data_IF_853489340960
#
_entry.id   IF_853489340960
#
_cell.length_a   1.000
_cell.length_b   1.000
_cell.length_c   1.000
_cell.angle_alpha   90.00
_cell.angle_beta   90.00
_cell.angle_gamma   90.00
#
_symmetry.space_group_name_H-M   'P 1'
#
loop_
_entity.id
_entity.type
_entity.pdbx_description
1 polymer ?
#
# COMPACT_ATOMS: atom_id res chain seq x y z
N UNK A 1 -8.08 33.66 31.17
CA UNK A 1 -7.85 32.53 32.71
C UNK A 1 -6.72 32.22 32.92
N UNK A 2 -5.88 32.94 33.81
CA UNK A 2 -4.07 32.25 34.11
C UNK A 2 -4.72 31.24 35.28
N UNK A 3 -3.96 30.14 35.00
CA UNK A 3 -4.01 28.86 35.59
C UNK A 3 -2.64 29.29 37.05
N UNK A 4 -2.93 29.39 37.88
CA UNK A 4 -2.55 29.52 39.10
C UNK A 4 -1.40 28.27 38.79
N UNK A 5 -0.01 28.30 39.35
CA UNK A 5 1.04 27.00 39.27
C UNK A 5 0.76 26.35 40.74
N UNK A 6 0.81 25.12 40.46
CA UNK A 6 0.69 24.31 41.61
C UNK A 6 1.69 24.38 43.03
N UNK A 7 1.05 24.65 44.01
CA UNK A 7 1.50 25.09 45.54
C UNK A 7 3.00 23.92 45.59
N UNK A 8 4.30 24.59 45.65
CA UNK A 8 5.24 23.80 45.68
C UNK A 8 5.15 22.75 47.36
N UNK A 9 4.77 23.38 48.23
CA UNK A 9 4.68 22.49 49.18
C UNK A 9 3.80 21.29 49.31
N UNK A 10 2.81 20.81 48.10
CA UNK A 10 2.02 20.29 47.95
C UNK A 10 2.87 18.94 47.14
N UNK A 11 3.43 19.23 46.28
CA UNK A 11 4.50 18.72 45.65
C UNK A 11 5.05 17.86 46.49
N UNK A 12 6.04 18.62 47.24
CA UNK A 12 6.86 18.00 47.95
C UNK A 12 6.50 16.87 49.31
N UNK A 13 5.16 17.12 49.34
CA UNK A 13 4.06 16.19 50.88
C UNK A 13 4.03 14.83 49.38
N UNK A 14 3.63 14.98 48.24
CA UNK A 14 3.07 13.83 47.89
C UNK A 14 4.30 13.07 47.32
N UNK A 15 5.88 13.97 46.91
CA UNK A 15 7.13 13.14 46.84
C UNK A 15 7.61 12.01 48.34
N UNK A 16 7.28 12.69 49.39
CA UNK A 16 7.98 12.15 51.12
C UNK A 16 6.83 10.94 50.81
N UNK A 17 5.52 11.20 50.21
CA UNK A 17 4.14 10.15 50.95
C UNK A 17 4.49 8.85 49.90
N UNK A 18 5.33 9.15 48.80
CA UNK A 18 5.91 8.09 47.73
C UNK A 18 6.61 7.54 48.07
N UNK A 19 8.17 8.20 48.78
CA UNK A 19 9.09 7.46 49.42
C UNK A 19 8.48 6.69 50.71
N UNK A 20 7.77 7.12 51.21
CA UNK A 20 6.89 6.09 52.71
C UNK A 20 6.47 5.06 52.04
N UNK A 21 5.44 5.14 51.04
CA UNK A 21 5.00 4.31 50.37
C UNK A 21 6.11 3.03 49.98
N UNK A 22 6.76 3.57 49.23
CA UNK A 22 8.20 2.41 48.58
C UNK A 22 9.27 1.50 49.79
N UNK A 23 8.70 2.66 50.95
CA UNK A 23 9.72 1.95 52.26
C UNK A 23 8.86 0.31 52.75
N UNK A 24 7.68 1.05 52.84
CA UNK A 24 6.94 -0.11 53.56
C UNK A 24 6.40 -1.14 52.29
N UNK A 25 6.26 -1.11 51.16
CA UNK A 25 6.69 -2.14 50.95
C UNK A 25 7.47 -2.75 50.30
N UNK A 26 8.43 -2.37 50.16
CA UNK A 26 10.20 -3.26 50.55
C UNK A 26 10.26 -3.79 52.15
N UNK A 27 10.15 -3.18 52.94
CA UNK A 27 9.46 -3.87 54.04
C UNK A 27 9.23 -5.02 54.37
N UNK A 28 7.07 -5.16 53.85
CA UNK A 28 6.61 -6.20 53.74
C UNK A 28 7.02 -6.97 52.71
N UNK A 29 7.57 -6.72 51.84
CA UNK A 29 8.59 -7.93 50.97
C UNK A 29 9.91 -8.47 51.57
N UNK A 30 10.55 -7.83 52.49
CA UNK A 30 11.09 -8.29 53.21
C UNK A 30 10.85 -9.27 54.91
N UNK A 31 9.76 -8.96 55.17
CA UNK A 31 9.34 -9.90 56.18
C UNK A 31 8.52 -11.43 55.79
N UNK A 32 7.54 -10.94 54.11
CA UNK A 32 7.79 -12.26 54.17
C UNK A 32 8.47 -12.90 53.17
N UNK A 33 9.82 -12.84 53.06
CA UNK A 33 10.95 -13.68 52.88
C UNK A 33 11.35 -14.30 54.07
N UNK A 34 11.01 -13.29 55.02
CA UNK A 34 11.60 -13.65 56.31
C UNK A 34 10.62 -14.97 56.93
N UNK A 35 9.52 -14.66 56.85
CA UNK A 35 8.78 -15.74 57.26
C UNK A 35 8.20 -17.05 56.45
N UNK A 36 8.63 -17.16 55.34
CA UNK A 36 8.84 -17.88 54.01
C UNK A 36 10.08 -18.95 54.61
N UNK A 37 11.13 -17.97 54.93
CA UNK A 37 12.45 -19.01 55.60
C UNK A 37 12.30 -19.50 56.82
N UNK A 38 11.40 -19.14 57.63
CA UNK A 38 10.79 -19.67 58.60
C UNK A 38 10.30 -20.73 58.51
N UNK A 39 9.24 -21.04 57.60
CA UNK A 39 8.34 -22.14 57.22
C UNK A 39 9.09 -23.02 56.56
N UNK A 40 10.09 -22.78 55.60
CA UNK A 40 11.28 -24.10 55.27
C UNK A 40 11.83 -24.33 56.28
N UNK A 41 12.79 -23.67 57.08
CA UNK A 41 13.17 -24.14 58.36
C UNK A 41 12.57 -24.90 59.10
N UNK A 42 11.14 -24.74 59.42
CA UNK A 42 10.25 -25.57 59.87
C UNK A 42 9.66 -27.11 58.92
N UNK A 43 9.61 -26.93 58.21
CA UNK A 43 9.79 -28.02 57.04
C UNK A 43 10.69 -28.90 56.93
N UNK A 44 11.67 -28.52 57.02
CA UNK A 44 13.08 -29.18 56.82
C UNK A 44 13.22 -30.12 58.19
N UNK A 45 13.28 -29.45 59.49
CA UNK A 45 12.96 -29.71 60.48
C UNK A 45 11.89 -31.47 61.04
N UNK A 46 10.14 -31.05 59.99
CA UNK A 46 9.75 -31.78 60.18
C UNK A 46 10.34 -32.95 59.77
N UNK A 47 10.54 -32.89 58.26
CA UNK A 47 11.56 -34.07 57.43
C UNK A 47 12.37 -34.56 57.93
N UNK A 48 13.45 -34.12 58.72
CA UNK A 48 14.15 -34.48 59.66
C UNK A 48 14.03 -35.71 60.53
N UNK A 49 12.91 -35.42 61.16
CA UNK A 49 11.86 -36.08 61.84
C UNK A 49 11.13 -37.23 61.54
N UNK A 50 10.57 -37.37 60.34
CA UNK A 50 9.71 -37.96 59.50
C UNK A 50 11.15 -39.13 59.06
N UNK A 51 12.29 -38.63 58.91
CA UNK A 51 12.98 -39.50 57.77
C UNK A 51 13.56 -40.39 59.18
N UNK A 52 13.77 -39.91 60.15
CA UNK A 52 14.75 -40.78 61.42
C UNK A 52 13.14 -41.89 61.64
N UNK A 53 11.87 -41.61 61.72
CA UNK A 53 10.87 -42.38 61.76
C UNK A 53 10.89 -43.72 60.92
N UNK A 54 10.86 -43.44 59.46
CA UNK A 54 10.95 -43.87 58.30
C UNK A 54 12.15 -44.93 58.09
N UNK A 55 13.62 -44.55 59.18
CA UNK A 55 14.46 -45.39 59.19
C UNK A 55 13.82 -47.01 60.03
N UNK A 56 13.15 -46.60 60.81
CA UNK A 56 12.89 -48.10 61.92
C UNK A 56 11.74 -48.99 61.04
N UNK A 57 11.10 -48.40 60.20
CA UNK A 57 9.47 -48.95 59.48
C UNK A 57 10.07 -49.80 58.10
N UNK A 58 10.94 -50.26 57.86
CA UNK A 58 11.04 -50.64 56.49
C UNK A 58 10.98 -51.91 56.55
N UNK A 59 9.64 -52.35 56.14
CA UNK A 59 9.95 -53.57 54.99
C UNK A 59 8.69 -53.83 54.03
N UNK A 60 7.74 -52.53 53.98
CA UNK A 60 6.77 -52.96 53.43
C UNK A 60 6.01 -51.57 51.99
N UNK A 61 6.93 -50.81 52.03
CA UNK A 61 6.89 -48.68 51.91
C UNK A 61 7.64 -48.42 50.43
N UNK A 62 8.74 -49.44 50.97
CA UNK A 62 9.90 -49.03 49.38
C UNK A 62 9.02 -48.89 48.16
N UNK A 63 8.42 -49.80 47.40
CA UNK A 63 8.11 -49.49 46.46
C UNK A 63 7.67 -48.37 46.25
N UNK A 64 6.12 -48.01 46.92
CA UNK A 64 5.42 -46.72 46.76
C UNK A 64 6.36 -45.33 47.33
N UNK A 65 7.37 -45.36 47.72
CA UNK A 65 8.00 -43.86 47.94
C UNK A 65 9.00 -44.46 46.57
N UNK A 66 9.50 -45.06 46.22
CA UNK A 66 10.35 -44.93 44.87
C UNK A 66 10.15 -44.62 43.84
N UNK A 67 8.31 -44.98 43.89
CA UNK A 67 7.48 -44.43 42.84
C UNK A 67 7.18 -42.61 42.81
N UNK A 68 6.48 -42.44 43.90
CA UNK A 68 6.75 -40.88 44.26
C UNK A 68 7.68 -40.03 44.21
N UNK A 69 9.38 -40.93 44.66
CA UNK A 69 10.52 -39.89 44.76
C UNK A 69 10.80 -40.03 42.66
N UNK A 70 10.33 -40.97 41.84
CA UNK A 70 10.09 -40.80 40.47
C UNK A 70 9.88 -39.85 40.06
N UNK A 71 8.25 -39.68 40.42
CA UNK A 71 7.29 -38.40 39.77
C UNK A 71 7.41 -37.57 40.25
N UNK A 72 8.22 -37.10 41.50
CA UNK A 72 8.25 -35.94 41.97
C UNK A 72 9.79 -35.52 40.97
N UNK A 73 10.45 -36.65 40.69
CA UNK A 73 12.15 -36.02 39.79
C UNK A 73 11.22 -35.59 38.79
N UNK A 74 10.46 -35.88 37.62
CA UNK A 74 9.94 -36.34 36.81
C UNK A 74 9.44 -34.58 36.55
N UNK A 75 8.29 -34.60 37.58
CA UNK A 75 7.78 -33.36 37.78
C UNK A 75 9.03 -31.57 38.31
N UNK A 76 9.73 -32.19 38.57
CA UNK A 76 11.06 -31.28 38.94
C UNK A 76 11.56 -30.71 37.61
N UNK A 77 12.03 -32.37 36.99
CA UNK A 77 12.76 -31.74 35.52
C UNK A 77 11.86 -30.90 34.69
N UNK A 78 10.43 -31.84 34.86
CA UNK A 78 9.82 -30.74 33.18
C UNK A 78 9.05 -29.28 34.11
N UNK A 79 9.30 -29.33 35.35
CA UNK A 79 9.22 -27.67 35.83
C UNK A 79 10.81 -26.89 35.32
N UNK A 80 11.79 -27.44 35.69
CA UNK A 80 13.41 -26.72 34.93
C UNK A 80 13.15 -26.44 33.73
N UNK A 81 12.47 -27.90 32.81
CA UNK A 81 12.09 -27.12 31.46
C UNK A 81 11.27 -25.80 31.10
N UNK A 82 10.25 -26.61 31.34
CA UNK A 82 8.91 -25.36 31.12
C UNK A 82 9.82 -24.06 31.89
N UNK A 83 10.38 -23.47 32.61
CA UNK A 83 11.20 -22.69 33.18
C UNK A 83 12.34 -22.06 32.65
N UNK A 84 12.90 -22.94 32.16
CA UNK A 84 14.03 -22.04 30.51
C UNK A 84 13.09 -22.04 29.53
N UNK A 85 11.75 -22.52 28.78
CA UNK A 85 11.13 -22.35 27.74
C UNK A 85 10.64 -21.08 28.10
N UNK A 86 9.73 -20.54 28.99
CA UNK A 86 9.33 -19.44 29.75
C UNK A 86 10.41 -18.15 29.43
N UNK A 87 11.16 -18.57 29.62
CA UNK A 87 11.99 -17.32 29.85
C UNK A 87 12.96 -17.47 28.46
N UNK A 88 13.11 -18.43 27.13
CA UNK A 88 13.29 -17.92 26.30
C UNK A 88 11.95 -17.25 25.45
N UNK A 89 10.78 -17.61 25.91
CA UNK A 89 9.21 -17.09 25.28
C UNK A 89 9.91 -15.52 25.81
N UNK A 90 9.91 -15.24 27.01
CA UNK A 90 9.72 -13.93 27.54
C UNK A 90 11.17 -13.06 26.74
N UNK A 91 12.08 -13.37 26.10
CA UNK A 91 13.27 -12.86 25.48
C UNK A 91 12.93 -12.51 24.77
N UNK A 92 12.34 -13.59 23.52
CA UNK A 92 11.74 -13.84 22.50
C UNK A 92 10.25 -12.30 22.11
N UNK A 93 9.95 -12.66 23.42
CA UNK A 93 8.20 -11.51 23.28
C UNK A 93 9.26 -9.80 23.54
N UNK A 94 10.40 -9.44 24.67
CA UNK A 94 11.35 -8.81 24.78
C UNK A 94 12.03 -8.00 23.84
N UNK A 95 12.33 -8.69 22.76
CA UNK A 95 13.32 -8.85 21.38
C UNK A 95 11.83 -8.22 20.49
N UNK A 96 11.30 -8.94 20.02
CA UNK A 96 9.98 -8.70 19.27
C UNK A 96 9.35 -7.06 19.56
N UNK A 97 9.33 -6.52 20.96
CA UNK A 97 9.00 -5.54 21.42
C UNK A 97 9.97 -4.29 21.28
N UNK A 98 11.39 -4.86 21.73
CA UNK A 98 12.06 -3.98 21.20
C UNK A 98 12.35 -3.51 19.50
N UNK A 99 12.48 -4.59 18.93
CA UNK A 99 11.95 -4.51 17.23
C UNK A 99 10.72 -4.07 17.26
N UNK A 100 9.98 -3.74 17.23
CA UNK A 100 8.35 -2.84 17.02
C UNK A 100 9.10 -1.40 17.78
N UNK A 101 9.64 -1.21 18.53
CA UNK A 101 9.91 0.11 19.06
C UNK A 101 10.85 1.28 17.75
N UNK A 102 11.75 0.00 17.82
CA UNK A 102 13.10 0.02 16.55
C UNK A 102 12.46 0.49 15.35
N UNK A 103 11.43 -0.28 14.78
CA UNK A 103 10.97 -0.15 13.34
C UNK A 103 10.04 1.35 13.68
N UNK A 104 8.69 1.22 14.80
CA UNK A 104 8.63 2.81 14.55
C UNK A 104 9.21 3.85 15.08
N UNK A 105 10.51 4.00 15.35
CA UNK A 105 11.33 4.57 15.30
C UNK A 105 11.98 5.32 14.04
N UNK A 106 12.61 3.90 13.66
CA UNK A 106 12.69 4.00 11.96
C UNK A 106 12.08 4.83 10.81
N UNK A 107 10.59 4.38 11.45
CA UNK A 107 9.73 5.14 10.33
C UNK A 107 9.35 6.58 11.02
N UNK A 108 8.85 6.62 11.98
CA UNK A 108 9.22 8.05 12.90
C UNK A 108 10.44 9.35 12.20
N UNK A 109 11.00 8.50 12.21
CA UNK A 109 12.74 9.35 11.95
C UNK A 109 12.55 9.24 10.32
N UNK A 110 11.66 8.68 9.61
CA UNK A 110 11.46 8.39 8.12
C UNK A 110 9.92 9.45 7.99
N UNK A 111 8.98 9.77 9.03
CA UNK A 111 8.80 10.26 8.51
C UNK A 111 9.02 12.12 8.44
N UNK A 112 9.41 12.93 7.53
CA UNK A 112 9.33 14.08 6.92
C UNK A 112 7.69 14.62 7.43
N UNK A 113 7.50 15.58 7.88
CA UNK A 113 6.16 15.71 8.19
C UNK A 113 5.17 15.52 6.98
N UNK A 114 5.90 15.71 5.87
CA UNK A 114 5.27 15.92 4.74
C UNK A 114 5.65 14.37 3.83
N UNK A 115 4.69 13.95 3.06
CA UNK A 115 5.26 12.52 2.65
C UNK A 115 6.40 12.85 1.41
N UNK A 116 7.23 11.48 1.38
CA UNK A 116 8.56 11.23 1.09
C UNK A 116 8.60 12.17 -0.28
N UNK A 117 9.86 12.72 -0.51
CA UNK A 117 10.04 13.84 -1.16
C UNK A 117 9.69 13.92 -2.28
N UNK A 118 9.83 12.66 -3.28
CA UNK A 118 9.05 12.73 -4.36
C UNK A 118 7.61 12.92 -4.56
N UNK A 119 6.82 12.32 -3.19
CA UNK A 119 5.12 12.80 -3.39
C UNK A 119 5.18 14.05 -3.20
N UNK A 120 6.50 15.12 -2.80
CA UNK A 120 6.43 16.31 -2.63
C UNK A 120 6.73 17.35 -3.96
N UNK A 121 7.53 16.38 -4.67
CA UNK A 121 8.22 17.29 -5.80
C UNK A 121 7.49 17.17 -6.77
N UNK A 122 5.88 16.89 -6.50
CA UNK A 122 4.80 16.78 -7.93
C UNK A 122 4.56 18.78 -7.11
N UNK A 123 4.25 19.07 -6.06
CA UNK A 123 3.76 19.88 -5.24
C UNK A 123 4.99 21.07 -5.73
N UNK A 124 5.76 21.22 -6.30
CA UNK A 124 6.60 22.09 -6.23
C UNK A 124 5.95 23.18 -7.52
N UNK A 125 6.50 24.25 -7.48
CA UNK A 125 5.46 25.41 -7.77
C UNK A 125 6.73 25.12 -9.50
N UNK A 126 7.78 24.61 -9.88
CA UNK A 126 8.75 24.23 -10.75
C UNK A 126 7.55 23.17 -11.56
N UNK A 127 7.35 22.03 -10.75
CA UNK A 127 6.71 20.92 -11.32
C UNK A 127 5.24 20.55 -11.21
N UNK A 128 4.65 21.36 -10.65
CA UNK A 128 2.93 21.81 -10.41
C UNK A 128 2.67 23.22 -11.06
N UNK A 129 2.38 23.72 -12.06
CA UNK A 129 1.75 25.02 -12.13
C UNK A 129 0.64 25.26 -11.24
N UNK A 130 0.68 27.01 -11.40
CA UNK A 130 0.53 27.63 -9.82
C UNK A 130 -1.63 27.07 -10.21
N UNK A 131 -1.94 26.38 -11.51
CA UNK A 131 -3.13 25.74 -11.55
C UNK A 131 -3.34 24.61 -10.07
N UNK A 132 -2.56 23.71 -10.03
CA UNK A 132 -2.67 22.48 -9.77
C UNK A 132 -2.69 23.19 -8.27
N UNK A 133 -1.64 24.08 -7.74
CA UNK A 133 -1.20 24.74 -6.33
C UNK A 133 -2.80 25.18 -6.36
N UNK A 134 -3.76 25.65 -6.92
CA UNK A 134 -4.93 26.54 -6.78
C UNK A 134 -6.09 25.50 -6.85
N UNK A 135 -5.78 24.36 -6.86
CA UNK A 135 -6.76 23.11 -7.30
C UNK A 135 -7.76 22.88 -6.38
N UNK A 136 -9.01 23.55 -6.06
CA UNK A 136 -9.93 23.15 -4.98
C UNK A 136 -10.97 22.30 -5.56
N UNK A 137 -11.10 20.89 -5.21
CA UNK A 137 -11.11 19.44 -5.11
C UNK A 137 -12.42 19.85 -4.73
N UNK A 138 -13.79 18.83 -5.33
CA UNK A 138 -15.40 18.61 -4.93
C UNK A 138 -14.96 17.53 -3.76
N UNK A 139 -14.29 17.42 -2.65
CA UNK A 139 -14.19 16.36 -1.55
C UNK A 139 -15.45 16.09 -0.71
N UNK A 140 -15.31 14.52 -0.77
CA UNK A 140 -16.79 14.30 -0.13
C UNK A 140 -16.58 13.89 0.97
N UNK A 141 -17.31 13.91 2.27
CA UNK A 141 -16.97 13.13 3.46
C UNK A 141 -16.91 11.92 3.69
N UNK A 142 -16.10 11.03 4.02
CA UNK A 142 -15.47 9.78 4.13
C UNK A 142 -17.61 8.93 4.62
N UNK A 143 -18.26 9.49 5.70
CA UNK A 143 -18.53 9.26 6.08
C UNK A 143 -20.18 9.04 4.47
N UNK A 144 -20.02 10.29 4.07
CA UNK A 144 -21.23 10.14 2.99
C UNK A 144 -20.94 9.64 1.93
N UNK A 145 -19.40 9.43 1.90
CA UNK A 145 -18.84 8.26 0.62
C UNK A 145 -19.38 6.51 0.89
N UNK A 146 -19.00 6.42 1.96
CA UNK A 146 -19.80 5.41 2.36
C UNK A 146 -21.32 4.97 2.28
N UNK A 147 -21.84 5.82 2.72
CA UNK A 147 -23.67 5.93 2.96
C UNK A 147 -23.77 5.70 1.15
N UNK A 148 -23.61 6.74 0.56
CA UNK A 148 -24.06 6.93 -1.18
C UNK A 148 -23.06 5.26 -1.86
N UNK A 149 -21.89 5.54 -1.56
CA UNK A 149 -21.57 4.74 -2.89
C UNK A 149 -20.99 3.15 -2.44
N UNK A 150 -20.77 3.08 -0.76
CA UNK A 150 -20.36 1.60 -0.67
C UNK A 150 -18.82 1.65 -0.34
N UNK A 151 -18.26 2.84 -0.47
CA UNK A 151 -17.31 3.14 -0.86
C UNK A 151 -16.12 2.87 0.74
N UNK A 152 -15.29 2.45 0.89
CA UNK A 152 -14.02 2.05 2.26
C UNK A 152 -12.92 2.39 1.58
N UNK A 153 -12.10 3.63 2.49
CA UNK A 153 -11.18 3.80 2.34
C UNK A 153 -9.73 2.95 2.25
N UNK A 154 -8.90 3.26 0.64
CA UNK A 154 -8.55 2.39 0.27
C UNK A 154 -6.85 2.96 1.52
N UNK A 155 -5.71 1.76 1.54
CA UNK A 155 -4.56 1.49 2.36
C UNK A 155 -4.01 1.64 1.06
N UNK A 156 -2.62 2.27 1.87
CA UNK A 156 -1.65 2.35 0.71
C UNK A 156 -0.73 1.17 0.19
N UNK A 157 -0.70 0.44 0.76
CA UNK A 157 -0.81 -1.58 0.59
C UNK A 157 -2.14 -1.54 -0.95
N UNK A 158 -3.64 -1.35 -0.18
CA UNK A 158 -4.26 -1.28 -1.56
C UNK A 158 -3.92 -0.45 -2.77
N UNK A 159 -3.49 0.25 -2.63
CA UNK A 159 -3.04 1.69 -3.91
C UNK A 159 -2.16 0.51 -4.44
N UNK A 160 -0.85 0.09 -3.95
CA UNK A 160 0.24 -0.35 -4.68
C UNK A 160 -0.14 -1.68 -5.47
N UNK A 161 -1.48 -2.12 -4.45
CA UNK A 161 -1.59 -3.63 -5.43
C UNK A 161 -2.71 -2.78 -6.64
N UNK A 162 -3.57 -2.18 -6.79
CA UNK A 162 -4.16 -1.24 -7.33
C UNK A 162 -3.18 -1.11 -8.97
N UNK A 163 -2.06 -0.46 -8.23
CA UNK A 163 -1.39 0.21 -9.40
C UNK A 163 -0.43 -1.29 -9.95
N UNK A 164 -0.47 -1.93 -9.64
CA UNK A 164 0.12 -2.94 -9.92
C UNK A 164 -0.31 -4.29 -10.62
N UNK A 165 -1.74 -4.40 -10.49
CA UNK A 165 -2.47 -5.00 -11.70
C UNK A 165 -3.09 -4.27 -12.77
N UNK A 166 -3.00 -2.43 -12.46
CA UNK A 166 -3.35 -1.73 -13.60
C UNK A 166 -1.92 -1.96 -14.71
N UNK A 167 -1.09 -1.94 -14.22
CA UNK A 167 0.55 -2.13 -14.79
C UNK A 167 0.65 -3.26 -15.42
N UNK A 168 0.07 -4.22 -15.18
CA UNK A 168 0.36 -5.58 -14.89
C UNK A 168 -0.65 -6.03 -17.00
N UNK A 169 -2.27 -5.17 -16.48
CA UNK A 169 -3.25 -5.50 -17.20
C UNK A 169 -2.61 -4.59 -18.64
N UNK A 170 -2.45 -3.49 -18.29
CA UNK A 170 -1.70 -2.51 -19.69
C UNK A 170 -1.00 -3.25 -20.15
N UNK A 171 0.32 -3.27 -19.83
CA UNK A 171 1.61 -4.00 -20.58
C UNK A 171 1.10 -5.26 -21.06
N UNK A 172 0.17 -6.38 -20.49
CA UNK A 172 -0.63 -7.02 -21.63
C UNK A 172 -1.32 -6.66 -22.44
N UNK A 173 -2.22 -5.84 -22.37
CA UNK A 173 -2.98 -4.76 -23.72
C UNK A 173 -1.53 -4.34 -24.90
N UNK A 174 -0.88 -4.26 -24.08
CA UNK A 174 0.63 -3.13 -25.08
C UNK A 174 1.05 -3.79 -26.26
N UNK A 175 1.30 -5.19 -25.32
CA UNK A 175 2.32 -6.50 -25.57
C UNK A 175 1.23 -7.35 -27.31
N UNK A 176 0.07 -7.27 -26.53
CA UNK A 176 -0.72 -7.90 -27.80
C UNK A 176 -0.85 -6.88 -28.93
N UNK A 177 -1.40 -5.57 -28.94
CA UNK A 177 -1.89 -5.01 -29.54
C UNK A 177 -0.75 -4.30 -30.16
N UNK A 178 0.37 -3.69 -29.81
CA UNK A 178 1.58 -3.00 -30.62
C UNK A 178 2.53 -3.99 -31.37
N UNK A 179 2.48 -5.34 -30.56
CA UNK A 179 3.34 -6.71 -31.81
C UNK A 179 2.63 -6.80 -33.08
N UNK A 180 2.67 -6.13 -34.08
CA UNK A 180 1.91 -7.20 -35.34
C UNK A 180 1.98 -8.47 -35.15
N UNK A 181 0.93 -9.38 -34.67
CA UNK A 181 1.12 -10.93 -35.32
C UNK A 181 0.18 -11.49 -36.30
N UNK A 182 1.07 -12.09 -37.16
CA UNK A 182 0.54 -13.13 -37.98
C UNK A 182 -0.68 -13.55 -37.91
N UNK A 183 -1.46 -13.55 -36.69
CA UNK A 183 -2.65 -14.43 -35.93
C UNK A 183 -3.65 -13.44 -35.25
N UNK A 184 -3.69 -12.19 -35.81
CA UNK A 184 -4.43 -11.20 -35.76
C UNK A 184 -6.38 -11.49 -36.13
N UNK A 185 -6.66 -12.60 -36.57
CA UNK A 185 -7.53 -13.57 -36.77
C UNK A 185 -7.85 -14.49 -35.79
N UNK A 186 -7.06 -15.04 -34.85
CA UNK A 186 -7.49 -16.52 -33.98
C UNK A 186 -8.30 -16.27 -33.39
N UNK A 187 -9.51 -17.14 -32.96
CA UNK A 187 -10.12 -17.58 -32.29
C UNK A 187 -11.41 -16.62 -31.84
N UNK A 188 -11.75 -16.01 -32.77
CA UNK A 188 -13.04 -15.07 -32.74
C UNK A 188 -12.67 -13.14 -32.49
N UNK A 189 -11.78 -13.03 -31.79
CA UNK A 189 -10.76 -12.05 -31.93
C UNK A 189 -11.34 -10.81 -32.94
N UNK A 190 -11.89 -10.23 -33.40
CA UNK A 190 -11.58 -9.19 -34.70
C UNK A 190 -10.57 -8.40 -34.18
N UNK A 191 -9.14 -7.62 -34.74
CA UNK A 191 -8.60 -6.66 -34.18
C UNK A 191 -8.01 -6.14 -35.60
N UNK A 192 -8.75 -4.81 -35.45
CA UNK A 192 -8.69 -3.41 -36.20
C UNK A 192 -7.47 -2.23 -36.18
N UNK A 193 -7.02 -1.90 -37.27
CA UNK A 193 -5.52 -1.04 -37.02
C UNK A 193 -6.12 -0.10 -38.23
N UNK A 194 -6.04 1.13 -37.66
CA UNK A 194 -6.25 2.03 -38.18
C UNK A 194 -5.28 3.89 -37.85
N UNK A 195 -5.12 4.29 -38.80
CA UNK A 195 -4.92 5.55 -38.85
C UNK A 195 -5.66 7.02 -38.54
N UNK A 196 -5.77 7.79 -37.84
CA UNK A 196 -6.44 9.32 -38.30
C UNK A 196 -5.90 10.07 -37.55
N UNK A 197 -5.71 11.22 -37.81
CA UNK A 197 -5.03 12.41 -37.46
C UNK A 197 -3.88 12.53 -36.88
N UNK A 198 -3.28 11.53 -37.32
CA UNK A 198 -1.81 11.00 -36.90
C UNK A 198 -1.94 10.33 -35.51
N UNK A 199 -2.92 9.78 -35.33
CA UNK A 199 -2.87 9.16 -33.92
C UNK A 199 -2.97 7.69 -34.90
N UNK A 200 -2.20 6.43 -34.26
CA UNK A 200 -2.08 5.13 -34.60
C UNK A 200 -3.08 4.31 -33.52
N UNK A 201 -4.14 3.72 -34.02
CA UNK A 201 -5.17 3.25 -33.15
C UNK A 201 -5.32 1.87 -33.59
N UNK A 202 -5.01 0.74 -32.16
CA UNK A 202 -5.21 -0.55 -32.52
C UNK A 202 -6.16 -1.06 -31.67
N UNK A 203 -7.29 -1.90 -32.07
CA UNK A 203 -8.73 -2.12 -31.11
C UNK A 203 -8.79 -3.63 -31.51
N UNK A 204 -8.59 -4.31 -30.53
CA UNK A 204 -9.43 -6.10 -30.65
C UNK A 204 -10.73 -5.81 -29.33
N UNK A 205 -11.47 -6.89 -30.14
CA UNK A 205 -12.61 -7.15 -29.73
C UNK A 205 -12.75 -8.50 -29.57
N UNK A 206 -12.89 -9.11 -28.22
CA UNK A 206 -13.32 -10.62 -28.10
C UNK A 206 -13.86 -10.97 -27.30
N UNK A 207 -14.99 -11.19 -27.61
CA UNK A 207 -16.77 -11.56 -26.25
C UNK A 207 -16.30 -9.92 -26.67
N UNK A 208 -16.73 -10.01 -24.58
CA UNK A 208 -17.18 -8.88 -24.03
C UNK A 208 -16.58 -7.64 -23.91
N UNK A 209 -15.25 -7.82 -24.20
CA UNK A 209 -13.75 -7.16 -24.20
C UNK A 209 -13.23 -6.62 -24.97
N UNK A 210 -13.56 -5.03 -25.00
CA UNK A 210 -12.79 -4.60 -25.79
C UNK A 210 -11.44 -3.69 -25.24
N UNK A 211 -10.46 -4.18 -25.82
CA UNK A 211 -9.03 -4.21 -25.61
C UNK A 211 -8.72 -2.57 -27.00
N UNK A 212 -8.16 -1.26 -26.57
CA UNK A 212 -7.59 -0.36 -27.29
C UNK A 212 -6.50 0.00 -26.96
N UNK A 213 -5.83 0.86 -27.95
CA UNK A 213 -4.35 1.02 -27.66
C UNK A 213 -4.47 2.65 -28.38
N UNK A 214 -4.31 3.53 -28.10
CA UNK A 214 -3.73 5.09 -29.16
C UNK A 214 -2.73 5.32 -28.80
N UNK A 215 -1.79 5.62 -30.21
CA UNK A 215 -0.59 6.15 -30.01
C UNK A 215 -0.46 7.42 -30.62
N UNK A 216 0.59 8.59 -30.02
CA UNK A 216 0.72 10.04 -30.71
C UNK A 216 2.20 10.50 -30.35
N UNK A 217 2.80 10.42 -31.66
CA UNK A 217 4.00 11.50 -31.16
C UNK A 217 3.68 12.70 -31.08
N UNK A 218 4.07 13.77 -30.56
CA UNK A 218 4.55 15.19 -30.59
C UNK A 218 5.65 15.71 -29.98
N UNK A 219 5.93 16.45 -30.68
CA UNK A 219 7.30 17.08 -31.27
C UNK A 219 7.00 18.73 -30.16
N UNK A 220 8.26 18.98 -29.45
CA UNK A 220 8.64 20.28 -28.84
C UNK A 220 7.56 20.97 -28.12
N UNK A 221 7.33 19.57 -27.22
CA UNK A 221 6.05 19.90 -25.88
C UNK A 221 7.32 19.44 -24.79
N UNK A 222 6.77 19.95 -23.64
CA UNK A 222 7.21 19.46 -22.23
C UNK A 222 6.31 18.85 -21.87
N UNK A 223 7.06 17.67 -21.53
CA UNK A 223 6.52 16.27 -20.94
C UNK A 223 6.17 17.01 -19.58
N UNK A 224 6.50 17.01 -18.79
CA UNK A 224 5.94 17.71 -17.33
C UNK A 224 4.74 18.49 -17.29
N UNK A 225 5.00 20.01 -18.34
CA UNK A 225 3.59 20.82 -18.64
C UNK A 225 2.59 20.30 -19.02
N UNK A 226 2.42 19.56 -20.17
CA UNK A 226 1.46 18.04 -20.12
C UNK A 226 1.23 17.60 -19.57
N UNK A 227 1.31 16.88 -18.98
CA UNK A 227 1.23 15.90 -17.42
C UNK A 227 0.62 16.47 -16.66
N UNK A 228 1.40 17.83 -16.14
CA UNK A 228 0.48 18.73 -15.63
C UNK A 228 -1.14 19.22 -15.41
N UNK A 229 -1.23 19.55 -16.90
CA UNK A 229 -2.03 20.32 -17.62
C UNK A 229 -3.17 18.87 -17.62
N UNK A 230 -2.87 17.87 -17.83
CA UNK A 230 -3.75 16.64 -18.03
C UNK A 230 -4.32 16.42 -16.93
N UNK A 231 -3.63 16.74 -15.91
CA UNK A 231 -4.04 15.98 -14.87
C UNK A 231 -4.88 16.83 -13.81
N UNK A 232 -4.72 18.38 -13.87
CA UNK A 232 -5.79 19.51 -13.04
C UNK A 232 -6.73 19.39 -13.98
N UNK A 233 -6.79 19.05 -15.67
CA UNK A 233 -8.48 19.14 -16.09
C UNK A 233 -9.05 17.90 -16.36
N UNK A 234 -8.37 16.63 -15.75
CA UNK A 234 -8.96 15.52 -15.46
C UNK A 234 -9.79 15.51 -14.29
N UNK A 235 -8.96 16.30 -12.53
CA UNK A 235 -9.56 16.61 -11.59
C UNK A 235 -10.38 17.26 -11.27
N UNK A 236 -10.68 18.36 -12.29
CA UNK A 236 -11.99 19.07 -12.24
C UNK A 236 -13.33 18.69 -12.92
N UNK A 237 -14.18 19.02 -12.15
CA UNK A 237 -15.39 18.54 -13.56
C UNK A 237 -15.61 19.47 -14.54
N UNK A 238 -15.96 20.59 -14.08
CA UNK A 238 -15.82 21.50 -15.32
C UNK A 238 -14.82 21.65 -16.82
N UNK A 239 -13.31 21.31 -16.21
CA UNK A 239 -12.48 21.25 -17.41
C UNK A 239 -12.49 19.55 -18.01
N UNK A 240 -13.02 18.61 -16.83
CA UNK A 240 -12.83 17.17 -17.56
C UNK A 240 -14.34 17.22 -18.59
N UNK A 241 -15.71 18.12 -18.13
CA UNK A 241 -16.64 17.82 -19.11
C UNK A 241 -16.08 18.50 -20.94
N UNK A 242 -15.10 19.63 -20.82
CA UNK A 242 -15.03 19.82 -22.21
C UNK A 242 -14.62 18.66 -22.75
N UNK A 243 -13.16 17.43 -22.40
CA UNK A 243 -13.56 16.43 -23.03
C UNK A 243 -14.24 15.64 -23.43
N UNK A 244 -15.11 15.38 -21.85
CA UNK A 244 -16.27 14.16 -21.83
C UNK A 244 -17.07 14.77 -21.27
N UNK A 245 -17.97 15.47 -22.24
CA UNK A 245 -19.41 16.12 -22.34
C UNK A 245 -20.19 15.56 -21.61
N UNK A 246 -20.16 13.37 -21.47
CA UNK A 246 -21.07 12.91 -20.68
C UNK A 246 -21.01 12.98 -19.30
N UNK A 247 -20.18 13.38 -19.01
CA UNK A 247 -20.07 13.66 -17.16
C UNK A 247 -20.50 14.17 -16.59
N UNK A 248 -21.64 13.80 -15.64
CA UNK A 248 -22.46 14.66 -14.87
C UNK A 248 -21.89 15.17 -13.65
N UNK A 249 -21.14 14.19 -12.92
CA UNK A 249 -20.46 13.84 -11.77
C UNK A 249 -18.81 13.88 -11.79
N UNK A 250 -18.00 14.39 -10.56
CA UNK A 250 -16.58 14.00 -10.46
C UNK A 250 -16.38 14.75 -9.72
N UNK A 251 -16.54 14.00 -8.48
CA UNK A 251 -16.25 14.09 -7.09
C UNK A 251 -14.88 13.12 -6.49
N UNK A 252 -13.79 13.63 -5.39
CA UNK A 252 -12.86 13.31 -4.67
C UNK A 252 -13.33 12.59 -3.47
N UNK A 253 -13.00 11.12 -3.32
CA UNK A 253 -13.93 10.02 -2.32
C UNK A 253 -12.45 10.26 -1.54
N UNK A 254 -11.70 10.21 -1.70
CA UNK A 254 -10.16 9.81 -0.35
C UNK A 254 -9.04 10.61 -1.47
N UNK A 255 -8.18 11.55 -0.48
CA UNK A 255 -6.74 11.35 -1.18
C UNK A 255 -6.13 10.39 -0.74
N UNK A 256 -5.58 9.46 -1.38
CA UNK A 256 -4.61 8.34 -0.26
C UNK A 256 -3.12 9.07 -0.59
N UNK A 257 -2.48 9.02 -1.49
CA UNK A 257 -1.33 10.11 -1.18
C UNK A 257 -1.22 11.32 -1.87
N UNK A 258 -0.29 12.60 -2.49
CA UNK A 258 -0.29 13.27 -3.11
C UNK A 258 -0.36 12.99 -4.83
N UNK A 259 -0.10 11.50 -5.10
CA UNK A 259 0.02 11.18 -6.59
C UNK A 259 -0.79 10.56 -6.68
N UNK A 260 -2.19 10.11 -5.62
CA UNK A 260 -3.20 9.49 -5.97
C UNK A 260 -4.50 9.56 -5.40
N UNK A 261 -5.47 9.82 -6.21
CA UNK A 261 -7.32 10.32 -5.36
C UNK A 261 -7.96 8.90 -5.66
N UNK A 262 -8.68 8.73 -5.13
CA UNK A 262 -9.82 7.90 -5.58
C UNK A 262 -10.95 9.00 -5.55
N UNK A 263 -11.54 8.70 -6.74
CA UNK A 263 -12.63 9.73 -7.54
C UNK A 263 -14.11 9.11 -7.84
N UNK A 264 -15.05 9.31 -7.66
CA UNK A 264 -16.59 8.70 -8.54
C UNK A 264 -16.34 9.71 -9.68
N UNK A 265 -17.38 8.95 -10.70
CA UNK A 265 -18.06 9.65 -11.74
C UNK A 265 -19.10 9.10 -11.74
N UNK A 266 -19.83 9.98 -12.44
CA UNK A 266 -21.06 9.51 -12.88
C UNK A 266 -21.29 9.86 -14.60
N UNK A 267 -21.86 9.53 -15.56
CA UNK A 267 -21.48 9.82 -16.84
C UNK A 267 -23.21 9.63 -17.10
N UNK A 268 -23.70 10.03 -18.04
CA UNK A 268 -25.07 10.17 -18.55
C UNK A 268 -25.31 8.92 -19.78
N UNK A 269 -26.05 8.30 -19.43
CA UNK A 269 -25.99 7.31 -20.47
C UNK A 269 -27.31 8.02 -21.38
N UNK A 270 -27.35 7.49 -23.16
CA UNK A 270 -27.76 8.11 -23.93
C UNK A 270 -28.84 7.16 -23.98
N UNK A 271 -29.14 5.55 -23.50
CA UNK A 271 -30.13 4.58 -23.56
C UNK A 271 -31.51 4.73 -22.72
N UNK A 272 -32.68 4.27 -22.86
CA UNK A 272 -33.29 4.79 -21.91
C UNK A 272 -33.92 3.82 -20.70
N UNK A 273 -32.70 2.09 -20.66
CA UNK A 273 -32.89 1.51 -19.60
C UNK A 273 -31.74 1.62 -18.51
N UNK A 274 -30.44 2.56 -18.42
CA UNK A 274 -29.80 3.17 -17.66
C UNK A 274 -29.35 4.18 -17.82
N UNK A 275 -30.15 5.18 -16.60
CA UNK A 275 -29.73 6.36 -17.14
C UNK A 275 -28.27 6.79 -16.57
N UNK A 276 -27.69 6.41 -15.63
CA UNK A 276 -26.10 6.71 -15.38
C UNK A 276 -25.55 5.81 -14.98
N UNK A 277 -24.03 5.69 -15.67
CA UNK A 277 -23.22 5.14 -15.31
C UNK A 277 -21.88 5.45 -14.20
N UNK A 278 -22.10 4.99 -13.04
CA UNK A 278 -21.31 4.91 -12.34
C UNK A 278 -20.13 4.41 -11.75
N UNK A 279 -18.99 4.80 -11.89
CA UNK A 279 -17.89 4.66 -11.55
C UNK A 279 -16.68 4.74 -10.33
N UNK A 280 -16.28 4.31 -9.23
CA UNK A 280 -15.66 4.65 -8.63
C UNK A 280 -13.96 4.52 -8.85
N UNK A 281 -12.82 4.63 -8.88
CA UNK A 281 -11.57 4.60 -9.39
C UNK A 281 -10.40 5.47 -9.23
N UNK A 282 -9.26 5.00 -8.84
CA UNK A 282 -8.20 4.99 -8.63
C UNK A 282 -7.65 5.63 -9.89
N UNK A 283 -7.32 7.08 -9.39
CA UNK A 283 -6.48 7.90 -10.40
C UNK A 283 -5.27 8.59 -9.73
N UNK A 284 -4.11 7.41 -10.21
CA UNK A 284 -2.75 8.16 -9.91
C UNK A 284 -1.69 8.12 -11.17
N UNK A 285 -0.38 8.71 -10.71
CA UNK A 285 0.57 9.40 -11.27
C UNK A 285 1.63 8.87 -10.60
N UNK A 286 2.43 8.03 -12.06
CA UNK A 286 4.11 7.37 -11.83
C UNK A 286 4.62 8.42 -12.73
N UNK A 287 6.01 8.57 -12.30
CA UNK A 287 6.66 9.11 -13.16
C UNK A 287 7.91 7.72 -13.37
N UNK A 288 8.23 8.06 -14.86
CA UNK A 288 9.12 6.60 -14.91
C UNK A 288 10.29 7.42 -15.68
N UNK A 289 11.80 7.09 -15.41
CA UNK A 289 12.97 7.53 -15.94
C UNK A 289 13.46 5.81 -16.98
N UNK A 290 13.47 6.54 -18.28
CA UNK A 290 14.49 5.71 -19.59
C UNK A 290 15.76 5.93 -19.74
N UNK A 291 17.10 5.23 -20.00
CA UNK A 291 18.00 5.43 -20.72
C UNK A 291 17.76 5.30 -22.12
N UNK A 292 18.14 6.62 -22.73
CA UNK A 292 17.79 6.76 -23.75
C UNK A 292 19.48 6.85 -24.88
N UNK A 293 19.52 5.43 -25.34
CA UNK A 293 21.01 5.82 -26.41
C UNK A 293 20.84 7.41 -26.92
N UNK A 294 21.94 8.02 -27.34
CA UNK A 294 21.90 9.16 -27.73
C UNK A 294 21.85 9.51 -29.56
N UNK A 295 22.30 8.13 -30.22
CA UNK A 295 22.01 7.77 -31.37
C UNK A 295 20.49 8.12 -31.85
N UNK A 296 19.79 7.65 -31.07
CA UNK A 296 17.98 7.10 -31.10
C UNK A 296 17.27 8.79 -31.06
N UNK A 297 17.85 9.00 -30.13
CA UNK A 297 17.38 10.57 -29.73
C UNK A 297 17.58 11.96 -31.17
N UNK A 298 18.86 11.59 -31.95
CA UNK A 298 19.06 12.40 -32.95
C UNK A 298 18.68 11.74 -34.27
N UNK A 299 18.34 10.55 -34.54
CA UNK A 299 17.64 10.14 -35.86
C UNK A 299 16.53 10.39 -35.69
N UNK A 300 16.41 11.19 -36.85
CA UNK A 300 14.80 11.35 -37.42
C UNK A 300 14.55 9.81 -37.61
N UNK A 301 13.04 9.75 -37.45
CA UNK A 301 12.51 8.29 -37.99
C UNK A 301 12.35 8.29 -39.21
N UNK A 302 12.96 7.80 -40.37
CA UNK A 302 13.04 7.65 -41.71
C UNK A 302 11.94 6.39 -41.69
N UNK A 303 10.52 7.22 -42.36
CA UNK A 303 9.60 6.51 -42.98
C UNK A 303 10.29 5.23 -43.48
N UNK A 304 9.94 4.38 -43.50
CA UNK A 304 9.74 2.84 -43.78
C UNK A 304 9.12 2.99 -45.33
N UNK A 305 9.92 3.43 -46.07
CA UNK A 305 9.35 3.48 -47.19
C UNK A 305 9.42 2.12 -48.02
N UNK A 306 8.23 1.41 -47.84
CA UNK A 306 7.96 0.10 -48.50
C UNK A 306 8.00 -0.16 -50.21
N UNK A 307 8.99 0.93 -50.23
CA UNK A 307 9.09 0.61 -52.08
C UNK A 307 10.73 1.25 -52.27
N UNK A 308 11.61 0.83 -51.81
CA UNK A 308 12.80 0.99 -52.03
C UNK A 308 13.59 -0.48 -51.94
N UNK A 309 14.44 -0.61 -53.33
CA UNK A 309 15.26 -1.59 -53.31
C UNK A 309 16.16 -2.29 -52.21
N UNK A 310 16.17 -3.34 -52.37
CA UNK A 310 17.08 -4.05 -51.17
C UNK A 310 18.10 -4.10 -51.57
N UNK A 311 19.15 -2.73 -51.25
CA UNK A 311 20.75 -3.26 -51.26
C UNK A 311 21.40 -3.48 -49.82
N UNK A 312 22.01 -4.83 -49.43
CA UNK A 312 22.68 -5.00 -48.38
C UNK A 312 23.81 -3.99 -47.46
N UNK A 313 23.69 -4.04 -46.20
CA UNK A 313 24.88 -2.97 -45.88
C UNK A 313 25.88 -3.56 -45.77
N UNK A 314 26.98 -2.87 -46.84
CA UNK A 314 28.39 -3.29 -46.65
C UNK A 314 28.90 -3.41 -45.26
N UNK A 315 29.33 -4.61 -44.68
CA UNK A 315 30.35 -4.30 -43.53
C UNK A 315 31.34 -3.25 -43.39
N UNK A 316 31.04 -2.51 -42.84
CA UNK A 316 32.73 -2.07 -42.18
C UNK A 316 32.51 -2.26 -40.75
N UNK A 317 33.99 -3.10 -40.82
CA UNK A 317 34.13 -3.46 -39.29
C UNK A 317 35.24 -2.32 -38.87
N UNK A 318 34.53 -1.78 -37.75
CA UNK A 318 35.22 -0.66 -37.09
C UNK A 318 34.54 -0.92 -34.95
N UNK A 319 35.46 -1.64 -35.24
CA UNK A 319 35.96 -1.80 -33.33
C UNK A 319 35.94 -0.68 -32.72
N UNK A 320 34.71 0.14 -32.99
CA UNK A 320 34.89 1.57 -32.07
C UNK A 320 34.05 1.03 -30.57
N UNK A 321 34.34 0.71 -29.39
CA UNK A 321 33.70 0.44 -28.10
C UNK A 321 33.59 2.04 -27.56
N UNK A 322 33.03 2.90 -28.77
CA UNK A 322 31.98 4.12 -27.90
C UNK A 322 31.18 3.78 -26.30
N UNK A 323 31.44 3.82 -24.85
CA UNK A 323 30.40 3.96 -24.67
C UNK A 323 29.56 4.86 -24.95
N UNK A 324 28.55 4.50 -25.35
CA UNK A 324 27.44 5.23 -25.99
C UNK A 324 26.06 6.13 -24.87
N UNK A 325 26.79 7.17 -24.80
CA UNK A 325 26.37 8.16 -24.23
C UNK A 325 24.60 8.46 -24.01
N UNK A 326 24.11 7.61 -22.95
CA UNK A 326 22.54 7.44 -22.54
C UNK A 326 22.30 8.55 -21.61
N UNK A 327 21.20 8.84 -22.86
CA UNK A 327 20.31 10.10 -21.42
C UNK A 327 19.35 9.18 -20.88
N UNK A 328 19.39 9.81 -19.76
CA UNK A 328 18.21 10.25 -18.71
C UNK A 328 16.99 10.58 -18.85
N UNK A 329 16.07 9.85 -19.56
CA UNK A 329 14.39 11.11 -20.10
C UNK A 329 13.75 10.51 -19.36
N UNK A 330 13.20 11.45 -18.75
CA UNK A 330 11.70 11.41 -17.85
C UNK A 330 10.73 11.37 -18.79
N UNK A 331 9.96 10.62 -18.11
CA UNK A 331 8.80 10.18 -18.67
C UNK A 331 7.55 10.51 -17.64
N UNK A 332 5.76 10.51 -17.85
CA UNK A 332 5.24 10.37 -17.16
C UNK A 332 3.94 9.23 -17.10
N UNK A 333 3.36 8.72 -16.21
CA UNK A 333 2.17 7.38 -16.29
C UNK A 333 1.33 8.12 -15.90
N UNK A 334 -0.32 8.21 -16.42
CA UNK A 334 -1.42 8.66 -15.81
C UNK A 334 -2.15 7.74 -15.43
N UNK A 335 -2.33 6.97 -14.67
CA UNK A 335 -3.24 5.53 -14.79
C UNK A 335 -4.30 5.69 -13.75
N UNK A 336 -5.73 4.65 -14.66
CA UNK A 336 -6.93 4.84 -13.77
C UNK A 336 -7.02 3.31 -13.88
N UNK A 337 -8.08 3.14 -12.53
CA UNK A 337 -8.28 1.84 -12.47
C UNK A 337 -9.49 1.78 -11.53
N UNK A 338 -10.24 1.28 -12.27
CA UNK A 338 -11.57 1.39 -11.28
C UNK A 338 -11.93 0.25 -9.80
N UNK A 339 -12.41 0.29 -8.81
CA UNK A 339 -12.34 -0.62 -7.62
C UNK A 339 -13.45 -0.85 -7.46
N UNK A 340 -13.89 -2.08 -6.91
CA UNK A 340 -14.99 -2.38 -6.39
C UNK A 340 -15.69 -1.66 -4.96
N UNK A 341 -16.78 -0.99 -4.64
CA UNK A 341 -17.50 -0.97 -3.60
C UNK A 341 -18.48 -1.76 -3.51
N UNK A 342 -19.15 -1.72 -2.39
CA UNK A 342 -20.39 -2.86 -2.08
C UNK A 342 -21.40 -2.32 -2.76
N UNK A 343 -21.73 -2.24 -3.36
CA UNK A 343 -22.97 -1.37 -4.43
C UNK A 343 -22.56 -1.34 -5.82
N UNK A 344 -21.25 -1.49 -6.40
CA UNK A 344 -20.90 -1.74 -7.59
C UNK A 344 -21.18 -3.32 -7.64
N UNK A 345 -21.50 -4.05 -6.42
CA UNK A 345 -21.94 -5.72 -6.48
C UNK A 345 -22.75 -6.11 -6.40
N UNK A 346 -23.62 -4.91 -4.99
CA UNK A 346 -25.08 -4.86 -4.85
C UNK A 346 -25.70 -3.42 -5.03
N UNK A 347 -26.34 -3.33 -5.86
CA UNK A 347 -26.84 -2.19 -6.39
C UNK A 347 -27.83 -2.11 -4.89
N UNK A 348 -27.80 -0.64 -4.78
CA UNK A 348 -29.16 -0.46 -3.54
C UNK A 348 -30.19 -0.21 -4.37
N UNK A 349 -31.59 -0.57 -4.32
CA UNK A 349 -32.78 -0.15 -4.66
C UNK A 349 -33.13 1.33 -4.89
N UNK A 350 -32.22 2.22 -4.96
CA UNK A 350 -32.69 3.25 -5.41
C UNK A 350 -31.94 3.46 -6.63
N UNK A 351 -30.34 3.13 -6.22
CA UNK A 351 -29.69 2.66 -8.12
C UNK A 351 -30.43 1.95 -9.03
N UNK A 352 -31.23 1.14 -8.54
CA UNK A 352 -32.15 -0.04 -9.56
C UNK A 352 -33.52 0.84 -10.17
N UNK A 353 -33.96 1.95 -9.05
CA UNK A 353 -35.26 2.78 -9.38
C UNK A 353 -34.59 3.98 -10.03
N UNK A 354 -33.26 4.70 -9.93
CA UNK A 354 -32.71 5.14 -10.94
C UNK A 354 -32.13 5.30 -12.39
N UNK A 355 -32.35 4.14 -12.00
CA UNK A 355 -31.75 2.98 -12.89
C UNK A 355 -30.25 3.65 -13.57
N UNK A 356 -29.08 2.97 -12.69
CA UNK A 356 -27.76 3.02 -12.16
C UNK A 356 -27.32 1.92 -12.52
N UNK A 357 -26.28 2.16 -13.16
CA UNK A 357 -25.18 1.02 -13.54
C UNK A 357 -23.73 1.30 -13.02
N UNK A 358 -23.41 0.24 -12.52
CA UNK A 358 -22.16 0.62 -12.21
C UNK A 358 -21.16 -0.14 -13.35
N UNK A 359 -19.73 0.41 -13.23
CA UNK A 359 -19.13 0.46 -14.57
C UNK A 359 -17.43 -0.06 -14.32
N UNK A 360 -16.83 -0.82 -14.41
CA UNK A 360 -15.65 -0.79 -14.41
C UNK A 360 -14.66 -0.53 -15.86
N UNK A 361 -14.12 0.41 -16.02
CA UNK A 361 -13.09 1.16 -16.56
C UNK A 361 -11.57 0.60 -16.47
N UNK A 362 -10.74 0.49 -17.50
CA UNK A 362 -9.26 0.33 -17.25
C UNK A 362 -8.61 1.32 -18.36
N UNK A 363 -7.58 2.37 -18.22
CA UNK A 363 -7.02 3.08 -18.57
C UNK A 363 -6.12 3.74 -18.32
N UNK A 364 -4.91 3.97 -18.83
CA UNK A 364 -3.46 4.42 -18.79
C UNK A 364 -3.00 5.68 -20.02
N UNK A 365 -2.59 6.69 -19.74
CA UNK A 365 -1.85 7.60 -20.53
C UNK A 365 -0.56 7.25 -20.23
N UNK A 366 0.40 7.60 -21.20
CA UNK A 366 1.91 7.67 -21.00
C UNK A 366 2.50 8.97 -21.60
N UNK A 367 3.11 9.46 -21.13
CA UNK A 367 3.80 10.96 -21.85
C UNK A 367 4.72 11.18 -22.05
#
# INVERSE_FOLDING_TARGET
MQCDPPNPSAMERRRQKNRDCMRRARQRQRDELNDMKATVARLEQQYAQLSLQSTQNTQNHGALVTRIVSDYSEAVELSRRLGAENLYLKAEIQQKAEWKINLSRILQSTMEVDGPRWAQQFQQPSLGGEAVLRMRLDERDQFEAREEFGFHPLTDLGLTQVILENRRTISRVQSRLLVPSSFDTDDGARTRRMQVFGWDMVQRVHGNIMECVFTKTFRGLNVAQLMQKTWANDMRLGEFKKVKGETSRLEVLQQVNPNAYVLVRDVMSPTEDISTFRSVFVRFLIETSKKIPLSRASSTPTCIDASAPSTPPQYADSDSDSEELMLDASGYVLGTQSIDTDYSRNPREEDIRNKVAWRICRYQSSF
#
